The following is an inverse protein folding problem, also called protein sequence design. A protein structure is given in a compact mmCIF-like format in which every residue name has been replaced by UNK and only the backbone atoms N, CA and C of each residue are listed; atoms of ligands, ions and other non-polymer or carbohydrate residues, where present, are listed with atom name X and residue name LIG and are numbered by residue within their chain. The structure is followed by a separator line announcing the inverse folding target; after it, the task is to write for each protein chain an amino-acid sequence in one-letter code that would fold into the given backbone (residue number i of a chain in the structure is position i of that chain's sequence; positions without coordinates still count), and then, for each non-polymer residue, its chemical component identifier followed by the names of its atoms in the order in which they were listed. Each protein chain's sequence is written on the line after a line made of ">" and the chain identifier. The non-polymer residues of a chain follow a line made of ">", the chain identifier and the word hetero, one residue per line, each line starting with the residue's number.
data_IF_104949207117
#
_entry.id   IF_104949207117
#
_cell.length_a   1.000
_cell.length_b   1.000
_cell.length_c   1.000
_cell.angle_alpha   90.00
_cell.angle_beta   90.00
_cell.angle_gamma   90.00
#
_symmetry.space_group_name_H-M   'P 1'
#
loop_
_entity.id
_entity.type
_entity.pdbx_description
1 polymer ?
#
# COMPACT_ATOMS: atom_id res chain seq x y z
N UNK A 1 -4.10 -27.00 -69.91
CA UNK A 1 -3.02 -26.39 -68.81
C UNK A 1 -3.92 -25.37 -68.15
N UNK A 2 -3.91 -25.45 -67.22
CA UNK A 2 -4.47 -24.66 -65.80
C UNK A 2 -5.83 -23.07 -66.09
N UNK A 3 -6.76 -23.69 -65.32
CA UNK A 3 -7.50 -23.61 -64.47
C UNK A 3 -6.70 -22.33 -63.80
N UNK A 4 -7.41 -21.42 -63.54
CA UNK A 4 -9.16 -21.09 -62.74
C UNK A 4 -9.26 -20.00 -62.18
N UNK A 5 -10.85 -19.35 -62.40
CA UNK A 5 -11.50 -18.28 -61.01
C UNK A 5 -11.03 -17.21 -60.76
N UNK A 6 -11.78 -15.54 -60.98
CA UNK A 6 -13.18 -15.38 -60.88
C UNK A 6 -12.79 -14.64 -59.59
N UNK A 7 -13.77 -12.89 -59.40
CA UNK A 7 -15.34 -13.05 -58.98
C UNK A 7 -15.41 -11.60 -58.84
N UNK A 8 -16.81 -11.28 -59.39
CA UNK A 8 -17.91 -9.87 -59.89
C UNK A 8 -17.53 -9.38 -58.15
N UNK A 9 -18.38 -8.06 -58.37
CA UNK A 9 -19.36 -7.14 -58.49
C UNK A 9 -20.25 -7.28 -57.08
N UNK A 10 -21.13 -6.67 -56.74
CA UNK A 10 -21.90 -5.23 -56.83
C UNK A 10 -22.00 -4.27 -56.02
N UNK A 11 -22.53 -3.05 -56.23
CA UNK A 11 -23.12 -2.52 -55.29
C UNK A 11 -24.93 -2.24 -54.80
N UNK A 12 -25.38 -1.91 -53.90
CA UNK A 12 -27.02 -2.01 -53.76
C UNK A 12 -26.94 -0.85 -52.81
N UNK A 13 -28.24 -0.02 -53.09
CA UNK A 13 -28.72 1.08 -51.87
C UNK A 13 -29.51 0.58 -51.32
N UNK A 14 -29.66 1.28 -49.86
CA UNK A 14 -31.10 1.43 -49.49
C UNK A 14 -31.59 2.68 -48.46
N UNK A 15 -32.61 3.19 -48.48
CA UNK A 15 -33.17 4.31 -47.33
C UNK A 15 -34.05 4.02 -46.84
N UNK A 16 -34.04 4.84 -45.43
CA UNK A 16 -35.34 4.54 -44.92
C UNK A 16 -35.67 4.56 -43.36
N UNK A 17 -36.30 5.34 -42.27
CA UNK A 17 -37.26 5.37 -41.25
C UNK A 17 -36.83 5.31 -40.18
N UNK A 18 -36.91 6.40 -39.36
CA UNK A 18 -37.19 7.14 -38.12
C UNK A 18 -37.68 5.77 -36.54
N UNK A 19 -37.10 6.31 -35.51
CA UNK A 19 -37.48 6.04 -33.92
C UNK A 19 -37.24 7.32 -33.26
N UNK A 20 -38.44 8.10 -32.48
CA UNK A 20 -38.51 8.66 -31.56
C UNK A 20 -37.64 8.69 -30.36
N UNK A 21 -37.30 10.00 -30.02
CA UNK A 21 -36.43 10.64 -28.68
C UNK A 21 -37.16 10.45 -27.52
N UNK A 22 -37.36 9.59 -26.59
CA UNK A 22 -38.26 9.51 -25.13
C UNK A 22 -37.51 10.67 -24.21
N UNK A 23 -38.28 11.53 -23.85
CA UNK A 23 -37.82 12.27 -22.44
C UNK A 23 -38.08 11.41 -21.16
N UNK A 24 -36.99 11.27 -20.78
CA UNK A 24 -37.77 10.46 -18.98
C UNK A 24 -37.25 11.35 -18.07
N UNK A 25 -38.40 11.66 -17.55
CA UNK A 25 -38.58 12.65 -16.58
C UNK A 25 -37.29 11.68 -15.03
N UNK A 26 -36.45 12.82 -14.50
CA UNK A 26 -35.72 12.50 -13.25
C UNK A 26 -36.71 12.95 -12.62
N UNK A 27 -37.11 12.13 -11.29
CA UNK A 27 -37.40 12.00 -9.62
C UNK A 27 -36.11 12.42 -9.31
N UNK A 28 -35.99 13.53 -8.72
CA UNK A 28 -35.51 13.95 -7.26
C UNK A 28 -35.79 13.49 -6.02
N UNK A 29 -34.35 12.42 -5.92
CA UNK A 29 -34.36 11.78 -4.81
C UNK A 29 -33.43 12.39 -3.88
N UNK A 30 -33.80 13.24 -2.98
CA UNK A 30 -32.98 14.08 -1.67
C UNK A 30 -32.32 13.51 -1.16
N UNK A 31 -31.25 12.75 -1.42
CA UNK A 31 -30.36 12.37 -0.46
C UNK A 31 -30.03 12.88 0.84
N UNK A 32 -30.41 12.98 2.03
CA UNK A 32 -29.96 13.45 2.84
C UNK A 32 -28.51 13.12 3.51
N UNK A 33 -27.72 13.57 2.87
CA UNK A 33 -26.18 13.64 3.38
C UNK A 33 -25.78 13.98 4.82
N UNK A 34 -25.94 13.03 5.94
CA UNK A 34 -25.32 13.04 7.17
C UNK A 34 -23.71 13.37 7.20
N UNK A 35 -23.27 14.12 7.27
CA UNK A 35 -21.61 13.48 6.71
C UNK A 35 -20.97 13.71 8.30
N UNK A 36 -20.97 12.17 8.42
CA UNK A 36 -20.35 11.46 9.57
C UNK A 36 -19.07 11.25 8.97
N UNK A 37 -17.94 12.23 9.21
CA UNK A 37 -16.23 12.11 9.43
C UNK A 37 -16.32 10.68 10.39
N UNK A 38 -16.63 10.01 10.53
CA UNK A 38 -16.04 8.80 11.20
C UNK A 38 -15.49 8.44 10.12
N UNK A 39 -14.20 8.26 10.81
CA UNK A 39 -12.88 7.69 10.28
C UNK A 39 -13.09 6.69 10.68
N UNK A 40 -13.48 5.13 10.23
CA UNK A 40 -13.20 4.10 10.58
C UNK A 40 -11.77 3.67 11.26
N UNK A 41 -11.78 3.39 12.50
CA UNK A 41 -10.37 2.95 12.58
C UNK A 41 -10.16 1.66 12.12
N UNK A 42 -9.38 1.21 11.34
CA UNK A 42 -9.08 0.33 10.54
C UNK A 42 -8.02 -0.95 11.99
N UNK A 43 -8.64 -2.09 12.19
CA UNK A 43 -8.13 -3.25 12.44
C UNK A 43 -6.76 -2.90 12.57
N UNK A 44 -6.74 -3.55 14.25
CA UNK A 44 -4.99 -3.39 14.36
C UNK A 44 -3.84 -3.76 13.60
N UNK A 45 -4.17 -5.10 13.19
CA UNK A 45 -3.23 -5.77 11.73
C UNK A 45 -3.29 -5.35 10.26
N UNK A 46 -4.28 -4.46 9.88
CA UNK A 46 -4.03 -3.21 8.89
C UNK A 46 -2.98 -2.27 8.74
N UNK A 47 -3.00 -1.75 10.27
CA UNK A 47 -2.16 -0.89 10.70
C UNK A 47 -0.51 -1.20 10.57
N UNK A 48 -0.33 -2.51 10.89
CA UNK A 48 1.58 -2.41 10.39
C UNK A 48 1.30 -2.96 9.10
N UNK A 49 0.48 -3.33 8.26
CA UNK A 49 0.63 -3.20 6.79
C UNK A 49 0.51 -2.30 6.27
N UNK A 50 -0.30 -0.96 6.76
CA UNK A 50 -0.05 0.60 6.46
C UNK A 50 0.94 1.25 6.60
N UNK A 51 1.21 1.04 7.96
CA UNK A 51 2.56 1.70 8.48
C UNK A 51 3.92 1.31 7.61
N UNK A 52 4.36 -0.19 7.46
CA UNK A 52 5.41 -0.77 6.57
C UNK A 52 5.00 -0.34 5.00
N UNK A 53 3.51 0.01 4.48
CA UNK A 53 3.96 0.71 2.86
C UNK A 53 3.74 2.00 3.19
N UNK A 54 3.98 2.68 4.10
CA UNK A 54 4.27 4.01 3.83
C UNK A 54 5.31 4.73 4.01
N UNK A 55 6.36 3.40 4.38
CA UNK A 55 7.89 3.57 4.98
C UNK A 55 8.06 3.73 2.85
N UNK A 56 9.54 4.58 2.60
CA UNK A 56 10.16 4.95 1.53
C UNK A 56 11.38 4.33 1.70
N UNK A 57 11.97 4.47 2.91
CA UNK A 57 13.59 3.79 3.09
C UNK A 57 13.50 2.44 4.40
N UNK A 58 14.78 2.16 4.27
CA UNK A 58 15.36 0.75 5.42
C UNK A 58 15.82 1.98 5.96
N UNK A 59 15.28 1.03 7.37
CA UNK A 59 15.89 1.44 8.77
C UNK A 59 17.64 0.70 8.82
N UNK A 60 18.16 1.81 10.06
CA UNK A 60 19.89 1.16 9.96
C UNK A 60 19.57 -0.35 10.36
N UNK A 61 18.82 -0.98 11.24
CA UNK A 61 18.40 -2.26 11.45
C UNK A 61 18.33 -3.22 10.44
N UNK A 62 17.85 -2.98 9.19
CA UNK A 62 17.45 -3.61 8.33
C UNK A 62 18.56 -3.83 7.45
N UNK A 63 18.68 -5.03 7.22
CA UNK A 63 19.78 -6.26 6.36
C UNK A 63 19.20 -5.62 4.70
N UNK A 64 19.78 -4.35 4.32
CA UNK A 64 20.08 -3.76 3.13
C UNK A 64 20.57 -4.51 1.90
N UNK A 65 20.78 -5.18 1.27
CA UNK A 65 21.55 -5.89 0.22
C UNK A 65 21.61 -5.24 -1.14
N UNK A 66 22.93 -4.65 -1.62
CA UNK A 66 22.85 -4.33 -3.37
C UNK A 66 23.21 -5.26 -4.08
N UNK A 67 22.61 -5.66 -4.78
CA UNK A 67 23.00 -6.71 -5.67
C UNK A 67 23.06 -6.76 -7.33
N UNK A 68 24.20 -6.70 -7.75
CA UNK A 68 24.11 -6.66 -9.42
C UNK A 68 23.48 -7.73 -10.31
N UNK A 69 22.73 -7.24 -11.46
CA UNK A 69 22.19 -8.53 -12.08
C UNK A 69 23.58 -9.23 -12.85
N UNK A 70 23.02 -10.10 -13.46
CA UNK A 70 21.84 -10.93 -12.67
C UNK A 70 22.05 -11.40 -11.25
N UNK A 71 20.53 -11.56 -10.63
CA UNK A 71 20.87 -11.37 -9.09
C UNK A 71 21.44 -13.19 -8.42
N UNK A 72 21.07 -14.09 -9.09
CA UNK A 72 21.27 -15.55 -8.93
C UNK A 72 20.43 -15.85 -7.88
N UNK A 73 18.82 -15.49 -7.49
CA UNK A 73 18.20 -16.39 -6.72
C UNK A 73 16.84 -16.72 -6.87
N UNK A 74 16.47 -17.37 -6.61
CA UNK A 74 15.25 -18.15 -6.77
C UNK A 74 14.14 -17.67 -5.89
N UNK A 75 13.47 -17.05 -5.84
CA UNK A 75 12.28 -16.67 -5.13
C UNK A 75 10.70 -17.13 -5.20
N UNK A 76 10.18 -17.19 -3.85
CA UNK A 76 9.07 -18.54 -3.90
C UNK A 76 8.06 -16.94 -3.36
N UNK A 77 7.29 -17.52 -2.85
CA UNK A 77 5.67 -16.83 -2.14
C UNK A 77 4.89 -17.52 -1.40
N UNK A 78 4.72 -16.87 -0.13
CA UNK A 78 4.25 -17.79 0.86
C UNK A 78 2.28 -17.81 0.65
N UNK A 79 1.58 -18.33 1.71
CA UNK A 79 0.02 -18.47 1.33
C UNK A 79 0.06 -16.45 1.81
N UNK A 80 0.37 -16.18 2.88
CA UNK A 80 0.34 -14.74 3.00
C UNK A 80 0.86 -13.96 1.92
N UNK A 81 1.75 -14.23 1.13
CA UNK A 81 2.06 -12.96 -0.11
C UNK A 81 2.96 -12.92 -0.02
N UNK A 82 3.95 -13.05 1.09
CA UNK A 82 5.17 -12.78 1.21
C UNK A 82 5.59 -13.79 0.41
N UNK A 83 6.89 -12.94 -0.38
CA UNK A 83 8.30 -13.38 -0.82
C UNK A 83 9.73 -13.88 -0.28
N UNK A 84 9.85 -14.94 -0.57
CA UNK A 84 10.86 -15.70 0.31
C UNK A 84 12.05 -16.12 -0.47
N UNK A 85 13.63 -15.89 -0.09
CA UNK A 85 14.39 -16.32 -1.14
C UNK A 85 14.63 -18.68 -0.71
N UNK A 86 14.00 -18.95 -1.57
CA UNK A 86 13.89 -20.34 -1.70
C UNK A 86 15.30 -21.00 -1.92
N UNK A 87 16.09 -20.42 -3.33
CA UNK A 87 17.54 -21.52 -3.46
C UNK A 87 17.99 -20.13 -3.73
N UNK A 88 19.56 -20.24 -3.48
CA UNK A 88 20.96 -19.57 -3.55
C UNK A 88 21.56 -20.02 -4.52
N UNK A 89 21.60 -19.17 -5.89
CA UNK A 89 22.68 -20.29 -6.94
C UNK A 89 24.15 -19.95 -6.57
N UNK A 90 24.83 -20.85 -6.36
CA UNK A 90 26.13 -20.90 -5.39
C UNK A 90 27.28 -20.02 -6.11
N UNK A 91 27.13 -20.12 -7.34
CA UNK A 91 28.27 -19.19 -8.31
C UNK A 91 27.22 -17.48 -8.52
N UNK A 92 26.27 -17.36 -8.20
CA UNK A 92 25.62 -15.97 -8.20
C UNK A 92 26.03 -14.58 -7.98
N UNK A 93 25.10 -13.58 -8.39
CA UNK A 93 26.35 -12.77 -7.60
C UNK A 93 25.31 -12.42 -6.12
N UNK A 94 24.53 -12.93 -5.73
CA UNK A 94 23.66 -12.79 -4.61
C UNK A 94 24.54 -13.58 -3.30
N UNK A 95 24.66 -14.87 -3.92
CA UNK A 95 25.96 -15.93 -2.96
C UNK A 95 27.18 -14.94 -3.02
N UNK A 96 27.72 -14.54 -3.99
CA UNK A 96 29.02 -13.84 -3.40
C UNK A 96 28.85 -12.38 -2.41
N UNK A 97 28.14 -11.87 -2.61
CA UNK A 97 27.37 -10.77 -1.22
C UNK A 97 27.77 -11.90 0.14
N UNK A 98 27.90 -13.05 0.59
CA UNK A 98 27.53 -13.84 1.72
C UNK A 98 26.13 -13.19 2.76
N UNK A 99 25.66 -12.19 2.27
CA UNK A 99 24.34 -11.69 3.05
C UNK A 99 22.97 -12.34 3.03
N UNK A 100 22.34 -13.37 2.19
CA UNK A 100 21.20 -13.64 1.59
C UNK A 100 21.93 -15.00 1.87
N UNK A 101 20.77 -15.54 2.62
CA UNK A 101 20.25 -16.96 2.63
C UNK A 101 19.44 -17.37 2.49
N UNK A 102 19.20 -18.75 2.30
CA UNK A 102 17.59 -19.73 1.75
C UNK A 102 16.80 -19.02 3.09
N UNK A 103 15.66 -19.04 2.99
CA UNK A 103 14.79 -18.99 3.63
C UNK A 103 14.16 -17.36 4.04
N UNK A 104 15.73 -16.43 3.70
CA UNK A 104 14.81 -14.87 3.76
C UNK A 104 13.81 -14.38 3.35
N UNK A 105 13.23 -13.50 4.07
CA UNK A 105 11.98 -12.76 3.67
C UNK A 105 12.89 -11.73 2.84
N UNK A 106 12.15 -11.41 1.70
CA UNK A 106 11.94 -9.83 0.93
C UNK A 106 11.10 -8.89 1.77
N UNK A 107 11.58 -7.93 2.29
CA UNK A 107 10.51 -7.28 3.28
C UNK A 107 10.54 -6.16 2.46
N UNK A 108 11.71 -5.67 1.98
CA UNK A 108 11.62 -3.82 0.95
C UNK A 108 12.19 -4.63 -0.70
N UNK A 109 11.76 -3.75 -1.62
CA UNK A 109 12.33 -3.50 -2.88
C UNK A 109 12.36 -2.24 -3.10
N UNK A 110 13.65 -1.91 -4.30
CA UNK A 110 13.83 -0.30 -4.60
C UNK A 110 12.88 -0.56 -5.73
N UNK A 111 12.41 1.14 -5.57
CA UNK A 111 11.53 1.07 -6.53
C UNK A 111 12.24 0.79 -7.69
N UNK A 112 11.36 1.64 -9.04
CA UNK A 112 11.84 1.23 -10.64
C UNK A 112 12.68 2.33 -10.75
N UNK A 113 12.65 4.19 -10.25
CA UNK A 113 13.63 4.73 -10.40
C UNK A 113 13.58 5.55 -8.90
N UNK A 114 15.08 6.02 -9.07
CA UNK A 114 15.20 6.94 -7.49
C UNK A 114 15.95 5.62 -6.73
N UNK A 115 16.34 5.80 -5.48
CA UNK A 115 16.84 4.99 -4.10
C UNK A 115 15.51 4.79 -3.26
N UNK A 116 14.34 5.38 -3.58
CA UNK A 116 13.04 5.28 -2.78
C UNK A 116 12.97 3.89 -3.17
N UNK A 117 12.67 3.24 -1.27
CA UNK A 117 11.93 1.53 -1.77
C UNK A 117 10.51 1.52 -1.12
N UNK A 118 9.88 0.23 -1.06
CA UNK A 118 8.90 0.30 -0.96
C UNK A 118 8.81 -1.19 -0.04
N UNK A 119 7.46 -1.58 0.38
CA UNK A 119 7.10 -2.70 1.30
C UNK A 119 7.06 -4.08 0.32
N UNK A 120 7.36 -5.42 0.40
CA UNK A 120 6.65 -6.19 -0.31
C UNK A 120 6.14 -7.06 -0.03
N UNK A 121 5.62 -6.82 1.74
CA UNK A 121 4.76 -7.68 2.34
C UNK A 121 3.53 -7.60 1.98
N UNK A 122 2.77 -9.06 1.77
CA UNK A 122 1.48 -9.14 1.07
C UNK A 122 1.13 -8.81 0.13
N UNK A 123 2.15 -8.56 -1.17
CA UNK A 123 2.33 -8.27 -1.97
C UNK A 123 2.04 -9.44 -3.06
N UNK A 124 2.82 -10.16 -3.19
CA UNK A 124 2.89 -11.48 -4.17
C UNK A 124 4.21 -11.29 -5.02
N UNK A 125 4.64 -12.58 -5.61
CA UNK A 125 5.67 -12.81 -6.46
C UNK A 125 5.97 -12.06 -7.45
N UNK A 126 4.42 -12.63 -8.46
CA UNK A 126 4.46 -11.80 -9.56
C UNK A 126 5.17 -10.01 -9.88
N UNK A 127 4.20 -9.33 -8.68
CA UNK A 127 4.67 -8.06 -8.79
C UNK A 127 6.25 -7.70 -8.07
N UNK A 128 6.95 -8.52 -7.11
CA UNK A 128 8.19 -8.28 -7.06
C UNK A 128 8.99 -8.39 -7.99
N UNK A 129 9.25 -9.66 -8.67
CA UNK A 129 9.83 -9.80 -10.24
C UNK A 129 9.20 -9.18 -11.10
N UNK A 130 8.33 -8.22 -11.01
CA UNK A 130 8.26 -7.47 -12.38
C UNK A 130 9.00 -6.08 -11.92
N UNK A 131 8.61 -5.69 -10.37
CA UNK A 131 9.57 -4.36 -10.38
C UNK A 131 11.34 -4.49 -10.07
N UNK A 132 11.90 -5.73 -9.89
CA UNK A 132 13.02 -6.55 -9.95
C UNK A 132 13.65 -6.06 -11.64
N UNK A 133 12.61 -6.66 -11.97
CA UNK A 133 12.79 -6.59 -14.00
C UNK A 133 13.04 -5.68 -14.68
N UNK A 134 12.29 -4.56 -14.09
CA UNK A 134 11.79 -3.64 -14.74
C UNK A 134 12.34 -1.69 -14.39
N UNK A 135 13.30 -2.42 -13.53
CA UNK A 135 14.23 -0.95 -12.29
C UNK A 135 14.91 -0.82 -13.63
N UNK A 136 15.44 0.40 -13.44
CA UNK A 136 16.42 1.34 -14.61
C UNK A 136 18.01 0.58 -13.87
N UNK A 137 19.02 0.45 -14.54
CA UNK A 137 20.25 0.19 -14.33
C UNK A 137 20.70 -1.30 -13.72
N UNK A 138 22.46 -1.10 -13.14
CA UNK A 138 22.69 -2.81 -12.99
C UNK A 138 22.21 -3.23 -11.74
N UNK A 139 21.66 -2.28 -10.83
CA UNK A 139 21.98 -2.43 -9.14
C UNK A 139 20.26 -2.62 -8.71
N UNK A 140 19.79 -3.91 -8.10
CA UNK A 140 18.73 -3.74 -7.35
C UNK A 140 18.68 -3.68 -5.38
N UNK A 141 18.38 -2.78 -4.93
CA UNK A 141 18.27 -2.59 -3.84
C UNK A 141 17.47 -3.74 -2.74
N UNK A 142 17.49 -4.97 -2.70
CA UNK A 142 16.55 -5.53 -1.50
C UNK A 142 17.02 -5.57 -0.01
N UNK A 143 16.10 -5.82 0.86
CA UNK A 143 16.05 -5.77 2.21
C UNK A 143 15.60 -7.03 2.77
N UNK A 144 16.49 -7.79 3.18
CA UNK A 144 16.14 -9.34 3.63
C UNK A 144 16.10 -9.17 5.03
N UNK A 145 15.15 -10.31 5.64
CA UNK A 145 15.03 -10.68 6.86
C UNK A 145 14.76 -11.81 7.05
N UNK A 146 15.38 -12.71 8.31
CA UNK A 146 15.39 -13.96 8.68
C UNK A 146 13.92 -14.27 8.98
N UNK A 147 13.82 -15.58 9.07
CA UNK A 147 12.08 -15.64 9.75
C UNK A 147 12.54 -15.25 11.69
N UNK A 148 13.60 -15.78 12.09
CA UNK A 148 13.91 -15.81 13.57
C UNK A 148 13.73 -13.96 13.77
N UNK A 149 13.87 -13.18 13.10
CA UNK A 149 13.84 -11.61 13.32
C UNK A 149 12.82 -10.93 12.96
N UNK A 150 12.03 -11.40 11.66
CA UNK A 150 10.60 -11.30 11.34
C UNK A 150 9.32 -11.51 12.75
N UNK A 151 10.03 -12.49 13.46
CA UNK A 151 8.81 -12.57 14.70
C UNK A 151 9.20 -12.10 15.54
N UNK A 152 10.57 -11.86 16.18
CA UNK A 152 10.79 -10.27 16.97
C UNK A 152 10.69 -9.01 16.52
N UNK A 153 10.62 -8.70 15.30
CA UNK A 153 10.18 -7.58 14.78
C UNK A 153 8.50 -7.55 15.37
N UNK A 154 7.77 -8.74 14.51
CA UNK A 154 6.42 -8.87 15.15
C UNK A 154 5.87 -8.53 16.61
N UNK A 155 7.18 -9.34 17.58
CA UNK A 155 6.42 -9.29 18.72
C UNK A 155 6.88 -7.93 19.29
N UNK A 156 8.22 -7.30 18.96
CA UNK A 156 8.39 -6.06 19.59
C UNK A 156 7.27 -4.89 18.33
N UNK A 157 7.07 -4.71 17.49
CA UNK A 157 6.20 -3.93 17.11
C UNK A 157 5.05 -3.71 17.58
N UNK A 158 4.49 -5.15 18.00
CA UNK A 158 3.10 -5.45 18.56
C UNK A 158 3.17 -4.83 20.47
N UNK A 159 4.04 -5.13 20.91
CA UNK A 159 4.62 -4.39 22.37
C UNK A 159 4.75 -2.91 22.06
N UNK A 160 5.12 -2.24 20.98
CA UNK A 160 5.49 -0.59 20.90
C UNK A 160 4.26 -0.41 20.48
N UNK A 161 3.53 -1.00 19.64
CA UNK A 161 2.07 -0.53 19.63
C UNK A 161 1.27 -0.36 20.53
N UNK A 162 1.43 -1.56 21.83
CA UNK A 162 0.28 -1.66 22.86
C UNK A 162 0.49 -0.45 24.29
N UNK A 163 2.46 -0.16 23.93
CA UNK A 163 2.39 1.21 24.62
C UNK A 163 2.27 2.64 23.60
N UNK A 164 2.05 2.63 22.59
CA UNK A 164 1.59 3.68 21.55
C UNK A 164 0.29 4.23 21.75
N UNK A 165 -0.73 2.47 21.23
CA UNK A 165 -2.01 2.97 22.06
C UNK A 165 -2.45 2.96 23.08
N UNK A 166 -1.96 2.39 24.13
CA UNK A 166 -2.19 3.26 25.78
C UNK A 166 -1.30 4.64 25.82
N UNK A 167 -0.62 5.88 25.09
CA UNK A 167 -0.42 6.44 25.48
C UNK A 167 -0.72 7.62 24.19
N UNK A 168 -1.77 7.07 23.49
CA UNK A 168 -2.51 8.01 22.49
C UNK A 168 -3.71 7.95 23.32
N UNK A 169 -4.40 6.80 23.52
CA UNK A 169 -5.82 7.11 24.41
C UNK A 169 -5.05 7.95 25.96
N UNK A 170 -4.24 7.66 26.59
CA UNK A 170 -4.08 8.82 27.71
C UNK A 170 -3.90 10.07 27.26
N UNK A 171 -3.32 10.17 25.92
CA UNK A 171 -3.17 11.87 25.47
C UNK A 171 -4.59 12.49 24.87
N UNK A 172 -5.25 11.46 24.10
CA UNK A 172 -6.51 11.72 24.03
C UNK A 172 -8.08 12.30 25.22
N UNK A 173 -7.61 11.32 26.39
CA UNK A 173 -8.38 11.42 27.45
C UNK A 173 -7.56 12.82 28.24
N UNK A 174 -6.67 13.24 28.03
CA UNK A 174 -5.83 14.82 28.27
C UNK A 174 -6.79 15.89 27.74
N UNK A 175 -6.64 15.27 26.23
CA UNK A 175 -7.55 16.06 25.11
C UNK A 175 -8.94 16.64 25.15
N UNK A 176 -9.37 15.50 26.04
CA UNK A 176 -10.84 15.82 26.00
C UNK A 176 -10.92 16.60 27.40
N UNK A 177 -10.45 16.46 28.25
CA UNK A 177 -10.66 16.74 29.48
C UNK A 177 -10.06 18.33 29.31
N UNK A 178 -9.26 18.85 28.55
CA UNK A 178 -9.04 20.12 28.42
C UNK A 178 -9.85 20.89 27.56
N UNK A 179 -10.85 20.03 26.51
CA UNK A 179 -11.39 20.72 25.67
C UNK A 179 -12.81 21.02 26.58
N UNK A 180 -13.06 20.43 27.47
CA UNK A 180 -13.94 20.95 28.90
C UNK A 180 -14.22 21.27 29.34
N UNK A 181 -12.73 21.66 29.98
CA UNK A 181 -12.46 23.08 30.37
C UNK A 181 -12.40 24.12 30.01
N UNK A 182 -11.88 24.55 28.23
CA UNK A 182 -11.99 25.53 27.62
C UNK A 182 -13.87 25.70 27.61
N UNK A 183 -14.79 25.06 27.16
CA UNK A 183 -16.11 24.89 27.20
C UNK A 183 -16.66 25.71 27.94
N UNK A 184 -15.74 25.05 29.54
CA UNK A 184 -17.28 25.72 30.55
C UNK A 184 -16.80 27.44 30.94
N UNK A 185 -14.87 27.34 30.93
CA UNK A 185 -14.68 29.05 30.80
C UNK A 185 -14.87 29.92 30.04
N UNK A 186 -15.15 29.36 28.36
CA UNK A 186 -15.89 29.90 27.42
C UNK A 186 -17.59 30.47 28.09
N UNK A 187 -18.46 29.85 28.75
CA UNK A 187 -19.53 29.63 29.23
C UNK A 187 -19.51 30.65 30.31
N UNK A 188 -18.46 30.61 31.47
CA UNK A 188 -18.50 31.89 32.10
C UNK A 188 -17.71 32.91 31.72
N UNK A 189 -17.35 33.17 30.30
CA UNK A 189 -16.48 34.61 30.19
C UNK A 189 -17.83 34.76 29.60
N UNK A 190 -18.56 34.48 28.77
CA UNK A 190 -19.76 34.82 28.55
C UNK A 190 -20.97 35.76 29.31
N UNK A 191 -21.30 34.44 30.18
CA UNK A 191 -22.36 35.31 31.26
C UNK A 191 -21.50 36.32 32.01
N UNK A 192 -20.05 36.42 32.20
CA UNK A 192 -19.66 37.43 33.10
C UNK A 192 -19.30 38.90 32.19
N UNK A 193 -19.15 38.54 31.09
CA UNK A 193 -19.94 39.70 29.83
C UNK A 193 -20.71 40.15 29.79
N UNK A 194 -21.63 39.71 30.30
CA UNK A 194 -23.84 39.87 29.81
C UNK A 194 -23.92 40.27 31.34
N UNK A 195 -23.46 40.86 32.23
CA UNK A 195 -23.42 41.10 33.64
C UNK A 195 -22.68 42.91 33.82
N UNK A 196 -21.44 43.10 32.81
CA UNK A 196 -21.61 44.03 32.97
C UNK A 196 -21.36 45.27 32.24
N UNK A 197 -22.37 45.14 31.16
CA UNK A 197 -22.62 45.97 30.01
C UNK A 197 -24.48 46.51 29.76
N UNK A 198 -24.62 46.99 31.42
CA UNK A 198 -25.34 47.61 32.07
C UNK A 198 -25.24 48.54 32.90
#
# INVERSE_FOLDING_TARGET
>A
MKFLLTITATALLCLHSVNAFGVVSSTAASVRTTSTTALSMANGDDDLLRSSRSKRQAGNDDNLVELTRPLGLVLNQDENGNVYVETVAPRGNAARTGKVKEGDIVTMCSATFGDDMWSTRGVGLTRVLAAIRVRAGPYVKLVFETPNQSKIKAANSTKQRKAAADARAAAQAKKDKLLGQLEDDEKKLKKGKFLGLF
#
